data_IF_864392193350
#
_entry.id   IF_864392193350
#
_cell.length_a   1.000
_cell.length_b   1.000
_cell.length_c   1.000
_cell.angle_alpha   90.00
_cell.angle_beta   90.00
_cell.angle_gamma   90.00
#
_symmetry.space_group_name_H-M   'P 1'
#
loop_
_entity.id
_entity.type
_entity.pdbx_description
1 polymer ?
#
# COMPACT_ATOMS: atom_id res chain seq x y z
N UNK A 1 -13.89 -31.17 -36.54
CA UNK A 1 -15.07 -30.29 -36.28
C UNK A 1 -14.58 -30.09 -34.80
N UNK A 2 -13.67 -30.54 -34.14
CA UNK A 2 -13.36 -30.67 -32.87
C UNK A 2 -12.69 -29.05 -32.60
N UNK A 3 -11.60 -29.29 -33.30
CA UNK A 3 -10.64 -28.07 -33.54
C UNK A 3 -11.48 -26.02 -33.20
N UNK A 4 -12.71 -26.03 -33.89
CA UNK A 4 -13.25 -24.74 -33.86
C UNK A 4 -13.95 -24.27 -32.06
N UNK A 5 -14.35 -25.10 -31.92
CA UNK A 5 -14.87 -25.57 -30.86
C UNK A 5 -13.80 -24.78 -29.36
N UNK A 6 -12.98 -25.16 -29.22
CA UNK A 6 -11.81 -24.83 -28.26
C UNK A 6 -11.34 -23.47 -28.25
N UNK A 7 -11.59 -22.89 -29.74
CA UNK A 7 -10.57 -21.53 -29.69
C UNK A 7 -11.96 -20.69 -29.61
N UNK A 8 -13.45 -20.91 -29.95
CA UNK A 8 -14.33 -20.25 -29.40
C UNK A 8 -14.61 -20.32 -27.88
N UNK A 9 -14.08 -21.07 -27.30
CA UNK A 9 -14.14 -21.33 -25.74
C UNK A 9 -12.99 -20.16 -24.81
N UNK A 10 -11.83 -20.12 -25.91
CA UNK A 10 -10.30 -18.68 -25.49
C UNK A 10 -11.49 -17.41 -25.65
N UNK A 11 -12.36 -16.77 -26.27
CA UNK A 11 -12.88 -15.96 -26.71
C UNK A 11 -13.96 -15.60 -25.58
N UNK A 12 -14.19 -16.30 -25.35
CA UNK A 12 -15.60 -15.76 -23.56
C UNK A 12 -15.01 -16.15 -22.91
N UNK A 13 -13.43 -15.97 -22.47
CA UNK A 13 -13.37 -15.45 -20.96
C UNK A 13 -13.46 -14.23 -20.77
N UNK A 14 -14.88 -14.17 -20.43
CA UNK A 14 -15.34 -12.94 -19.45
C UNK A 14 -14.24 -12.58 -18.38
N UNK A 15 -14.12 -11.09 -18.82
CA UNK A 15 -12.71 -10.26 -17.85
C UNK A 15 -13.29 -10.89 -16.12
N UNK A 16 -12.56 -11.93 -16.00
CA UNK A 16 -13.17 -12.11 -14.56
C UNK A 16 -11.82 -11.41 -13.81
N UNK A 17 -12.58 -10.73 -12.77
CA UNK A 17 -11.66 -9.72 -11.90
C UNK A 17 -12.30 -8.74 -11.08
N UNK A 18 -12.02 -8.53 -10.53
CA UNK A 18 -12.84 -7.02 -9.36
C UNK A 18 -12.56 -5.71 -10.43
N UNK A 19 -13.59 -5.55 -10.52
CA UNK A 19 -13.65 -3.80 -11.36
C UNK A 19 -13.03 -3.06 -10.37
N UNK A 20 -12.04 -2.53 -10.91
CA UNK A 20 -10.95 -1.62 -10.74
C UNK A 20 -11.73 -0.38 -10.51
N UNK A 21 -12.02 0.27 -9.04
CA UNK A 21 -13.01 1.74 -9.46
C UNK A 21 -14.52 1.27 -8.55
N UNK A 22 -14.99 0.27 -8.56
CA UNK A 22 -16.14 0.17 -7.71
C UNK A 22 -15.95 0.04 -5.96
N UNK A 23 -16.66 1.23 -5.62
CA UNK A 23 -16.75 0.99 -3.72
C UNK A 23 -17.04 -0.72 -3.17
N UNK A 24 -18.13 -1.04 -4.53
CA UNK A 24 -18.37 -2.57 -3.63
C UNK A 24 -17.10 -3.38 -3.81
N UNK A 25 -16.23 -2.98 -4.76
CA UNK A 25 -15.24 -3.97 -4.89
C UNK A 25 -13.51 -3.89 -4.31
N UNK A 26 -13.95 -2.73 -3.64
CA UNK A 26 -12.89 -2.55 -2.55
C UNK A 26 -13.73 -2.80 -0.95
N UNK A 27 -14.56 -3.24 -1.22
CA UNK A 27 -15.28 -3.66 0.05
C UNK A 27 -14.87 -4.89 0.40
N UNK A 28 -15.37 -6.02 -0.74
CA UNK A 28 -15.27 -7.28 -1.12
C UNK A 28 -13.60 -7.71 -0.76
N UNK A 29 -12.58 -6.71 -1.39
CA UNK A 29 -11.17 -6.88 -1.03
C UNK A 29 -10.67 -6.97 0.63
N UNK A 30 -11.72 -5.86 1.33
CA UNK A 30 -11.35 -5.75 2.56
C UNK A 30 -11.58 -6.93 3.36
N UNK A 31 -13.21 -7.43 3.42
CA UNK A 31 -13.57 -8.37 3.70
C UNK A 31 -12.91 -9.30 3.36
N UNK A 32 -12.42 -9.90 2.13
CA UNK A 32 -11.63 -10.92 1.85
C UNK A 32 -10.68 -11.19 2.59
N UNK A 33 -9.39 -10.28 2.80
CA UNK A 33 -8.62 -9.87 3.58
C UNK A 33 -8.49 -9.99 5.12
N UNK A 34 -9.59 -10.23 5.79
CA UNK A 34 -10.02 -10.39 7.20
C UNK A 34 -9.50 -11.43 8.10
N UNK A 35 -9.41 -12.80 6.80
CA UNK A 35 -9.16 -13.53 7.19
C UNK A 35 -7.59 -13.57 7.48
N UNK A 36 -6.55 -12.94 6.95
CA UNK A 36 -5.55 -12.64 7.11
C UNK A 36 -5.19 -11.71 8.39
N UNK A 37 -5.97 -10.75 8.28
CA UNK A 37 -5.71 -10.18 10.00
C UNK A 37 -6.47 -10.79 10.94
N UNK A 38 -6.79 -12.06 11.17
CA UNK A 38 -7.55 -12.65 12.10
C UNK A 38 -6.72 -13.87 12.15
N UNK A 39 -5.65 -14.22 11.03
CA UNK A 39 -4.66 -15.25 11.22
C UNK A 39 -3.19 -14.64 12.18
N UNK A 40 -3.04 -13.31 11.37
CA UNK A 40 -2.17 -12.54 12.13
C UNK A 40 -2.01 -12.05 13.55
N UNK A 41 -3.33 -11.67 14.14
CA UNK A 41 -3.56 -11.18 15.34
C UNK A 41 -3.76 -12.60 16.13
N UNK A 42 -4.39 -13.44 15.89
CA UNK A 42 -4.64 -14.78 16.83
C UNK A 42 -3.67 -15.83 16.89
N UNK A 43 -3.54 -16.20 15.88
CA UNK A 43 -2.32 -17.17 15.38
C UNK A 43 -0.92 -16.68 15.71
N UNK A 44 -0.45 -15.66 14.61
CA UNK A 44 0.90 -15.40 15.20
C UNK A 44 1.09 -14.17 15.88
N UNK A 45 -0.02 -14.06 17.04
CA UNK A 45 0.02 -12.44 17.90
C UNK A 45 0.87 -11.48 17.65
N UNK A 46 1.31 -10.83 16.39
CA UNK A 46 1.92 -10.01 16.27
C UNK A 46 0.90 -8.71 16.80
N UNK A 47 1.64 -7.94 17.72
CA UNK A 47 0.92 -6.74 18.39
C UNK A 47 1.09 -5.68 17.43
N UNK A 48 1.63 -5.21 16.43
CA UNK A 48 1.68 -4.07 15.77
C UNK A 48 1.73 -4.51 14.09
N UNK A 49 0.28 -4.31 13.92
CA UNK A 49 -0.28 -4.98 12.47
C UNK A 49 -0.97 -3.90 12.45
N UNK A 50 -0.59 -3.40 10.86
CA UNK A 50 -1.13 -2.41 10.26
C UNK A 50 -1.97 -2.68 8.91
N UNK A 51 -2.78 -2.90 8.38
CA UNK A 51 -3.43 -3.03 7.04
C UNK A 51 -4.44 -1.57 6.17
N UNK A 52 -3.83 -1.12 5.08
CA UNK A 52 -4.50 -0.71 4.68
C UNK A 52 -4.93 -1.19 2.64
N UNK A 53 -6.00 -1.36 2.27
CA UNK A 53 -6.58 -2.30 1.32
C UNK A 53 -5.64 -3.47 1.27
N UNK A 54 -5.38 -3.89 0.54
CA UNK A 54 -4.31 -4.42 -0.31
C UNK A 54 -2.60 -4.88 0.40
N UNK A 55 -2.01 -3.31 0.51
CA UNK A 55 -0.61 -3.12 1.78
C UNK A 55 -0.93 -3.29 3.48
N UNK A 56 0.10 -4.36 3.69
CA UNK A 56 -0.31 -4.23 5.38
C UNK A 56 1.42 -4.04 5.49
N UNK A 57 1.35 -3.82 7.16
CA UNK A 57 2.89 -3.52 7.70
C UNK A 57 2.95 -4.14 9.03
N UNK A 58 3.80 -4.86 8.94
CA UNK A 58 4.25 -5.41 10.50
C UNK A 58 5.47 -4.75 11.11
N UNK A 59 5.20 -5.04 12.38
CA UNK A 59 6.49 -4.03 13.17
C UNK A 59 7.03 -4.82 14.22
N UNK A 60 8.00 -5.82 13.94
CA UNK A 60 8.34 -6.89 15.22
C UNK A 60 10.01 -6.45 15.75
N UNK A 61 10.33 -6.89 16.73
CA UNK A 61 11.34 -6.30 17.42
C UNK A 61 12.72 -7.54 16.65
N UNK A 62 12.05 -8.35 16.55
CA UNK A 62 13.39 -9.12 16.13
C UNK A 62 13.59 -9.32 14.79
N UNK A 63 14.41 -9.57 14.39
CA UNK A 63 14.84 -9.46 12.88
C UNK A 63 14.51 -10.99 12.26
N UNK A 64 15.06 -11.77 12.86
CA UNK A 64 15.30 -13.41 12.54
C UNK A 64 13.98 -14.24 12.22
N UNK A 65 12.95 -13.37 13.06
CA UNK A 65 11.19 -13.63 12.86
C UNK A 65 10.64 -12.95 11.50
N UNK A 66 10.92 -12.38 10.97
CA UNK A 66 10.55 -11.56 9.90
C UNK A 66 10.68 -12.17 8.35
N UNK A 67 11.90 -13.26 8.36
CA UNK A 67 11.85 -14.12 7.45
C UNK A 67 10.66 -14.97 7.19
N UNK A 68 11.03 -15.68 8.69
CA UNK A 68 9.88 -16.85 8.65
C UNK A 68 8.74 -16.70 9.01
N UNK A 69 8.49 -14.91 9.53
CA UNK A 69 7.42 -14.59 9.05
C UNK A 69 6.28 -14.74 8.01
N UNK A 70 7.23 -13.93 6.72
CA UNK A 70 6.43 -13.94 5.40
C UNK A 70 6.13 -14.94 4.70
N UNK A 71 6.97 -15.98 4.94
CA UNK A 71 6.89 -17.27 4.51
C UNK A 71 5.33 -17.94 5.39
N UNK A 72 5.66 -17.85 6.62
CA UNK A 72 4.15 -18.44 7.13
C UNK A 72 2.79 -17.56 6.43
N UNK A 73 2.93 -16.37 6.52
CA UNK A 73 1.96 -15.63 5.77
C UNK A 73 1.76 -15.93 4.43
N UNK A 74 2.65 -16.11 3.61
CA UNK A 74 2.34 -16.33 1.91
C UNK A 74 2.11 -17.52 1.76
N UNK A 75 2.21 -18.38 2.67
CA UNK A 75 2.10 -20.16 2.89
C UNK A 75 0.22 -19.60 3.11
N UNK A 76 -0.28 -19.16 4.43
CA UNK A 76 -1.59 -18.83 4.88
C UNK A 76 -2.39 -17.87 3.51
N UNK A 77 -1.97 -17.24 2.88
CA UNK A 77 -2.12 -16.96 1.81
C UNK A 77 -2.79 -17.81 0.33
N UNK A 78 -1.54 -18.58 0.48
CA UNK A 78 -1.84 -19.26 -0.90
C UNK A 78 -2.85 -20.90 -0.85
N UNK A 79 -2.72 -21.20 0.74
CA UNK A 79 -3.68 -21.90 1.28
C UNK A 79 -4.99 -21.57 1.53
N UNK A 80 -5.46 -20.40 1.85
CA UNK A 80 -6.37 -20.14 2.61
C UNK A 80 -7.29 -19.00 1.43
N UNK A 81 -6.34 -18.00 0.92
CA UNK A 81 -7.20 -16.77 0.00
C UNK A 81 -6.73 -17.36 -1.45
N UNK A 82 -5.73 -18.34 -1.89
CA UNK A 82 -5.28 -18.44 -3.05
C UNK A 82 -4.85 -16.98 -3.65
N UNK A 83 -4.07 -16.44 -2.62
CA UNK A 83 -3.14 -15.37 -3.11
C UNK A 83 -1.59 -15.34 -3.12
N UNK A 84 -0.83 -14.88 -3.91
CA UNK A 84 0.53 -14.85 -3.45
C UNK A 84 1.51 -13.60 -3.01
N UNK A 85 2.16 -13.56 -2.22
CA UNK A 85 3.04 -12.31 -2.22
C UNK A 85 4.20 -11.92 -3.28
N UNK A 86 4.11 -10.99 -3.68
CA UNK A 86 5.32 -10.60 -4.45
C UNK A 86 6.76 -10.00 -3.92
N UNK A 87 7.38 -11.23 -3.98
CA UNK A 87 8.83 -11.43 -3.18
C UNK A 87 9.31 -10.28 -3.49
N UNK A 88 9.28 -9.68 -4.69
CA UNK A 88 9.68 -8.65 -5.02
C UNK A 88 9.80 -7.05 -4.39
N UNK A 89 8.14 -6.63 -4.17
CA UNK A 89 7.86 -6.01 -3.64
C UNK A 89 7.83 -6.16 -1.85
N UNK A 90 8.15 -6.80 -1.03
CA UNK A 90 8.58 -7.36 0.49
C UNK A 90 9.62 -6.32 0.50
N UNK A 91 9.28 -5.24 1.53
CA UNK A 91 10.71 -4.60 2.20
C UNK A 91 10.77 -5.13 3.52
N UNK A 92 11.64 -5.07 3.75
CA UNK A 92 12.32 -5.15 5.11
C UNK A 92 13.48 -4.14 5.40
N UNK A 93 12.84 -3.50 6.32
CA UNK A 93 13.76 -2.35 6.97
C UNK A 93 13.57 -2.19 8.26
N UNK A 94 14.58 -1.52 8.60
CA UNK A 94 14.91 -0.90 10.58
C UNK A 94 14.30 0.44 10.66
N UNK A 95 13.36 -0.19 11.92
CA UNK A 95 12.22 0.91 12.35
C UNK A 95 13.30 2.78 11.88
N UNK A 96 14.63 2.92 12.18
CA UNK A 96 14.80 4.36 11.93
C UNK A 96 15.58 4.32 10.76
N UNK A 97 15.13 3.37 9.39
CA UNK A 97 15.11 3.73 7.92
C UNK A 97 13.51 4.82 7.71
N UNK A 98 12.84 4.41 8.23
CA UNK A 98 11.89 4.41 7.87
C UNK A 98 11.07 3.91 6.76
N UNK A 99 9.58 4.52 6.69
CA UNK A 99 8.31 3.48 6.39
C UNK A 99 7.88 4.15 5.18
N UNK A 100 8.30 3.34 4.18
CA UNK A 100 6.77 3.88 2.75
C UNK A 100 5.94 3.07 3.01
N UNK A 101 4.95 4.39 3.18
CA UNK A 101 3.38 3.71 3.73
C UNK A 101 2.52 4.81 3.29
N UNK A 102 1.74 4.31 2.17
CA UNK A 102 0.32 5.42 1.51
C UNK A 102 0.91 6.80 0.98
N UNK A 103 1.63 6.87 0.61
CA UNK A 103 2.61 8.05 -0.10
C UNK A 103 3.30 9.03 0.82
N UNK A 104 3.40 8.73 2.32
CA UNK A 104 4.15 9.20 2.90
C UNK A 104 5.43 8.36 3.29
N UNK A 105 6.56 8.76 3.76
CA UNK A 105 7.59 7.94 4.73
C UNK A 105 7.76 8.13 6.03
N UNK A 106 7.04 7.20 7.06
CA UNK A 106 7.15 7.72 8.08
C UNK A 106 8.35 7.23 9.07
N UNK A 107 8.71 8.44 9.44
CA UNK A 107 9.96 8.13 10.61
C UNK A 107 9.84 8.08 11.86
N UNK A 108 10.88 7.74 12.69
CA UNK A 108 10.31 8.04 14.40
C UNK A 108 10.46 9.59 15.07
N UNK A 109 9.58 10.14 15.39
CA UNK A 109 9.27 11.49 15.89
C UNK A 109 8.55 12.31 14.72
N UNK A 110 8.94 12.12 12.88
CA UNK A 110 8.17 12.64 11.92
C UNK A 110 7.70 12.16 10.47
N UNK A 111 7.30 12.72 9.51
CA UNK A 111 7.03 12.46 8.24
C UNK A 111 6.90 13.05 7.57
N UNK A 112 7.66 12.45 6.55
CA UNK A 112 8.01 13.13 5.14
C UNK A 112 7.07 12.63 3.81
N UNK A 113 7.01 13.49 2.83
CA UNK A 113 6.17 13.18 1.55
C UNK A 113 7.23 12.16 0.59
N UNK A 114 6.82 11.27 0.35
CA UNK A 114 7.48 10.16 -0.54
C UNK A 114 8.14 10.95 -1.82
N UNK A 115 9.44 11.07 -1.98
CA UNK A 115 10.30 11.71 -2.83
C UNK A 115 9.74 11.25 -4.47
N UNK A 116 9.53 10.75 -4.92
CA UNK A 116 8.57 10.09 -6.05
C UNK A 116 7.31 11.01 -6.27
N UNK A 117 6.30 11.25 -4.92
CA UNK A 117 5.10 12.18 -4.87
C UNK A 117 5.59 13.75 -4.68
N UNK A 118 6.87 14.10 -3.68
CA UNK A 118 7.68 15.57 -3.66
C UNK A 118 7.89 16.09 -5.07
N UNK A 119 8.94 14.84 -5.80
CA UNK A 119 8.91 15.13 -7.15
C UNK A 119 8.04 15.38 -8.10
N UNK A 120 6.79 14.79 -8.46
CA UNK A 120 5.87 14.74 -8.73
C UNK A 120 5.09 16.19 -8.78
N UNK A 121 5.24 16.75 -7.77
CA UNK A 121 4.23 18.00 -6.47
C UNK A 121 5.28 18.77 -7.72
N UNK A 122 6.85 19.17 -7.69
CA UNK A 122 7.30 20.26 -7.83
C UNK A 122 7.36 20.63 -9.35
N UNK A 123 6.97 19.30 -10.00
CA UNK A 123 7.12 19.70 -11.38
C UNK A 123 5.46 19.76 -12.16
N UNK A 124 4.69 19.63 -11.38
CA UNK A 124 3.44 19.57 -11.71
C UNK A 124 2.29 20.36 -11.18
N UNK A 125 2.84 21.54 -10.64
CA UNK A 125 1.91 21.92 -9.27
C UNK A 125 1.54 23.45 -10.28
N UNK A 126 0.53 23.85 -10.27
CA UNK A 126 -0.38 25.00 -10.95
C UNK A 126 -1.84 25.08 -10.03
N UNK A 127 -2.03 26.67 -10.44
CA UNK A 127 -3.25 27.10 -9.84
C UNK A 127 -4.41 26.25 -9.55
N UNK A 128 -4.88 25.45 -10.39
CA UNK A 128 -5.88 24.06 -9.87
C UNK A 128 -5.30 23.40 -8.94
N UNK A 129 -4.22 23.26 -9.23
CA UNK A 129 -4.08 22.27 -8.00
C UNK A 129 -3.09 21.99 -6.57
N UNK A 130 -2.74 23.41 -6.78
CA UNK A 130 -2.47 23.96 -5.79
C UNK A 130 -2.87 23.22 -4.06
N UNK A 131 -4.19 23.98 -4.14
CA UNK A 131 -5.08 23.35 -2.76
C UNK A 131 -4.44 22.13 -2.70
N UNK A 132 -4.87 20.71 -3.24
CA UNK A 132 -4.54 19.69 -3.52
C UNK A 132 -3.22 19.38 -2.64
N UNK A 133 -1.80 19.96 -2.98
CA UNK A 133 -0.62 19.66 -2.81
C UNK A 133 -0.17 20.60 -1.35
N UNK A 134 -0.92 21.47 -0.94
CA UNK A 134 -0.94 22.10 0.21
C UNK A 134 -1.71 21.73 1.47
N UNK A 135 -2.66 20.11 1.01
CA UNK A 135 -3.38 19.51 1.40
C UNK A 135 -2.61 18.69 2.17
N UNK A 136 -2.00 17.44 1.20
CA UNK A 136 -1.03 16.52 1.25
C UNK A 136 0.54 17.21 2.13
N UNK A 137 1.09 18.56 1.98
CA UNK A 137 1.89 19.12 2.92
C UNK A 137 1.53 19.36 4.11
N UNK A 138 -0.03 19.28 4.88
CA UNK A 138 -0.35 19.90 6.37
C UNK A 138 -0.03 18.50 7.02
N UNK A 139 -0.05 17.45 6.66
CA UNK A 139 0.14 16.14 7.23
C UNK A 139 1.26 15.14 7.24
N UNK A 140 2.36 16.41 6.88
CA UNK A 140 3.86 15.87 7.50
C UNK A 140 5.19 17.26 7.41
N UNK A 141 5.92 16.62 7.75
CA UNK A 141 6.94 17.73 7.74
C UNK A 141 7.43 18.42 6.35
N UNK A 142 6.94 19.50 5.73
CA UNK A 142 6.64 19.87 4.68
C UNK A 142 7.65 21.47 4.65
N UNK A 143 8.27 21.94 5.93
CA UNK A 143 8.53 23.13 5.92
C UNK A 143 9.69 23.51 4.91
N UNK A 144 10.60 22.76 4.29
CA UNK A 144 11.64 23.25 3.22
C UNK A 144 10.90 22.98 1.84
N UNK A 145 9.31 22.42 1.84
CA UNK A 145 8.72 22.41 0.64
C UNK A 145 7.43 23.39 0.42
N UNK A 146 6.92 23.98 1.68
CA UNK A 146 6.37 24.87 1.40
C UNK A 146 6.38 25.92 0.93
N UNK A 147 7.68 26.34 1.20
CA UNK A 147 8.38 27.43 0.99
C UNK A 147 8.88 27.75 -0.69
N UNK A 148 8.81 26.25 -1.23
CA UNK A 148 9.18 26.40 -3.25
C UNK A 148 7.92 26.31 -3.67
N UNK A 149 6.06 26.26 -2.64
CA UNK A 149 4.95 26.21 -3.47
C UNK A 149 4.94 27.39 -4.04
N UNK A 150 4.11 28.00 -4.83
CA UNK A 150 3.59 29.15 -4.93
C UNK A 150 2.70 29.86 -4.01
N UNK A 151 2.41 30.72 -3.35
CA UNK A 151 1.38 31.01 -2.56
C UNK A 151 1.35 30.62 -0.99
N UNK A 152 2.57 29.98 -0.50
CA UNK A 152 3.54 29.89 0.61
C UNK A 152 3.57 31.29 1.13
N UNK A 153 2.83 32.27 1.03
CA UNK A 153 2.75 33.71 2.16
C UNK A 153 2.83 32.49 3.95
N UNK A 154 3.80 32.12 4.40
CA UNK A 154 3.52 32.20 5.95
C UNK A 154 2.87 32.88 6.22
N UNK A 155 0.96 32.46 7.27
CA UNK A 155 0.90 32.45 8.09
C UNK A 155 1.41 31.81 9.56
N UNK A 156 1.66 32.24 10.25
CA UNK A 156 2.22 31.77 11.71
C UNK A 156 0.81 31.75 12.47
#
# INVERSE_FOLDING_TARGET
MKIQRERERERERVKRGLPIGNLTSQLFANIYLNELDYFVKHKLKIKYYLRYCDDFVILENREWSSISLIDEIDKFLSEKLSLSLHRGKVVIRKFGQGIDFLGYVVLPGHRILRTKTKNRMLTRVNDKNLASYLGLTKHCESYSLRKKLPGSSVTE
#
